data_IF_571515073662
#
_entry.id   IF_571515073662
#
_cell.length_a   1.000
_cell.length_b   1.000
_cell.length_c   1.000
_cell.angle_alpha   90.00
_cell.angle_beta   90.00
_cell.angle_gamma   90.00
#
_symmetry.space_group_name_H-M   'P 1'
#
loop_
_entity.id
_entity.type
_entity.pdbx_description
1 polymer ?
#
# COMPACT_ATOMS: atom_id res chain seq x y z
N UNK A 1 -22.91 10.01 7.84
CA UNK A 1 -22.23 8.75 7.26
C UNK A 1 -20.58 8.68 7.22
N UNK A 2 -19.51 8.60 8.18
CA UNK A 2 -18.35 8.89 7.83
C UNK A 2 -17.54 7.66 6.86
N UNK A 3 -17.42 8.44 5.70
CA UNK A 3 -16.39 7.09 4.87
C UNK A 3 -15.37 6.60 5.79
N UNK A 4 -15.86 5.54 6.76
CA UNK A 4 -14.48 4.56 7.23
C UNK A 4 -13.45 3.91 6.09
N UNK A 5 -12.52 3.80 5.93
CA UNK A 5 -11.49 3.00 4.87
C UNK A 5 -10.59 1.95 5.93
N UNK A 6 -10.53 1.00 5.12
CA UNK A 6 -9.73 -0.10 5.73
C UNK A 6 -8.29 0.02 4.82
N UNK A 7 -7.36 -0.49 5.17
CA UNK A 7 -6.28 -0.68 4.06
C UNK A 7 -5.71 -1.94 4.66
N UNK A 8 -5.73 -3.17 4.10
CA UNK A 8 -5.42 -4.34 3.77
C UNK A 8 -3.58 -4.19 3.41
N UNK A 9 -2.96 -5.30 4.15
CA UNK A 9 -1.65 -5.39 3.66
C UNK A 9 -1.65 -7.19 3.23
N UNK A 10 -1.02 -7.33 1.88
CA UNK A 10 -0.99 -8.85 1.64
C UNK A 10 1.12 -8.63 1.07
N UNK A 11 1.31 -9.88 1.23
CA UNK A 11 2.61 -10.12 1.05
C UNK A 11 2.87 -10.40 -0.86
N UNK A 12 3.60 -10.91 -1.53
CA UNK A 12 4.31 -11.47 -2.76
C UNK A 12 3.01 -12.55 -3.24
N UNK A 13 2.49 -13.44 -1.85
CA UNK A 13 1.97 -14.63 -2.56
C UNK A 13 0.62 -14.70 -1.94
N UNK A 14 0.24 -13.41 -1.43
CA UNK A 14 -1.40 -12.82 -1.87
C UNK A 14 -1.52 -13.11 -0.27
N UNK A 15 -0.40 -13.45 0.44
CA UNK A 15 -1.07 -13.95 2.31
C UNK A 15 -0.82 -12.18 3.29
N UNK A 16 -2.43 -12.54 3.81
CA UNK A 16 -2.73 -11.38 4.45
C UNK A 16 -1.79 -11.22 5.78
N UNK A 17 -1.30 -10.11 6.01
CA UNK A 17 -0.28 -9.51 7.00
C UNK A 17 -1.04 -9.03 8.16
N UNK A 18 -1.82 -8.27 7.79
CA UNK A 18 -2.76 -6.71 8.45
C UNK A 18 -3.98 -6.12 7.61
N UNK A 19 -4.92 -5.62 9.15
CA UNK A 19 -5.37 -4.73 8.29
C UNK A 19 -5.43 -3.03 9.12
N UNK A 20 -5.09 -2.07 8.56
CA UNK A 20 -4.90 -0.83 9.11
C UNK A 20 -6.12 0.46 8.68
N UNK A 21 -6.33 1.05 9.91
CA UNK A 21 -6.97 2.26 9.65
C UNK A 21 -6.25 3.57 9.30
N UNK A 22 -4.90 3.50 9.55
CA UNK A 22 -4.17 4.46 9.42
C UNK A 22 -3.35 4.54 8.05
N UNK A 23 -3.73 5.69 7.11
CA UNK A 23 -2.78 5.11 5.88
C UNK A 23 -1.37 5.58 6.38
N UNK A 24 -0.80 5.93 7.53
CA UNK A 24 0.18 6.56 7.85
C UNK A 24 1.62 4.97 8.54
N UNK A 25 0.30 4.05 9.03
CA UNK A 25 0.88 2.99 9.63
C UNK A 25 1.11 1.85 8.35
N UNK A 26 -0.15 1.66 7.89
CA UNK A 26 0.45 0.92 6.39
C UNK A 26 1.58 0.98 5.46
N UNK A 27 1.64 2.36 5.49
CA UNK A 27 2.74 3.41 4.39
C UNK A 27 4.19 2.68 5.25
N UNK A 28 4.44 2.59 6.81
CA UNK A 28 5.31 2.49 7.03
C UNK A 28 5.69 0.91 6.91
N UNK A 29 4.73 0.47 7.35
CA UNK A 29 5.31 -1.35 7.49
C UNK A 29 5.32 -2.13 6.14
N UNK A 30 4.48 -1.27 4.86
CA UNK A 30 4.81 -1.66 3.64
C UNK A 30 6.11 -1.48 3.14
N UNK A 31 6.54 -0.25 3.68
CA UNK A 31 8.11 0.14 3.27
C UNK A 31 8.86 -0.40 3.68
N UNK A 32 8.74 -0.86 4.81
CA UNK A 32 10.14 -1.80 5.79
C UNK A 32 10.34 -2.76 5.48
N UNK A 33 8.61 -3.90 4.88
CA UNK A 33 9.05 -5.10 4.57
C UNK A 33 9.35 -5.22 3.28
N UNK A 34 9.18 -4.12 2.43
CA UNK A 34 9.73 -4.09 1.23
C UNK A 34 11.77 -3.50 1.23
N UNK A 35 11.77 -2.68 2.03
CA UNK A 35 13.22 -2.82 2.16
C UNK A 35 14.08 -3.46 2.92
N UNK A 36 14.07 -4.76 2.30
CA UNK A 36 14.91 -6.00 1.98
C UNK A 36 16.51 -5.92 1.50
N UNK A 37 15.97 -5.24 0.36
CA UNK A 37 17.22 -5.97 -0.74
C UNK A 37 17.99 -4.20 -0.82
N UNK A 38 18.76 -4.70 -1.71
CA UNK A 38 19.92 -3.56 -1.67
C UNK A 38 19.50 -2.18 -2.70
N UNK A 39 18.57 -2.29 -3.18
CA UNK A 39 17.23 -1.19 -4.54
C UNK A 39 16.29 -0.65 -3.48
N UNK A 40 16.33 0.92 -3.83
CA UNK A 40 15.41 1.61 -3.02
C UNK A 40 13.90 1.29 -3.57
N UNK A 41 12.93 1.01 -2.53
CA UNK A 41 11.50 0.71 -2.93
C UNK A 41 10.87 1.71 -3.67
N UNK A 42 9.88 1.64 -4.69
CA UNK A 42 8.92 2.70 -5.66
C UNK A 42 7.64 1.49 -5.00
N UNK A 43 6.95 2.74 -5.44
CA UNK A 43 4.98 2.24 -5.61
C UNK A 43 4.72 2.38 -7.06
N UNK A 44 4.41 1.38 -7.50
CA UNK A 44 3.62 1.27 -8.72
C UNK A 44 2.05 1.42 -8.82
N UNK A 45 1.55 2.79 -9.55
CA UNK A 45 1.01 3.43 -9.95
C UNK A 45 0.07 3.70 -10.84
N UNK A 46 -0.80 3.16 -11.37
CA UNK A 46 -1.24 3.08 -12.37
C UNK A 46 -0.50 2.62 -13.95
N UNK A 47 0.47 1.73 -13.73
CA UNK A 47 1.59 1.22 -13.98
C UNK A 47 3.16 1.76 -14.38
N UNK A 48 3.22 2.74 -13.35
CA UNK A 48 4.33 3.67 -13.68
C UNK A 48 4.94 3.82 -12.04
N UNK A 49 5.80 3.54 -11.76
CA UNK A 49 7.06 3.54 -10.76
C UNK A 49 6.92 4.84 -10.11
N UNK A 50 6.84 5.06 -8.72
CA UNK A 50 6.71 6.61 -8.50
C UNK A 50 7.70 6.12 -6.82
N UNK A 51 8.29 7.03 -6.90
CA UNK A 51 9.34 7.39 -5.38
C UNK A 51 8.43 6.90 -4.11
N UNK A 52 8.10 5.86 -3.03
CA UNK A 52 8.01 5.76 -1.93
C UNK A 52 7.81 7.19 -1.05
N UNK A 53 6.60 7.80 -0.89
CA UNK A 53 5.99 8.79 -0.11
C UNK A 53 4.95 8.78 0.21
N UNK A 54 4.46 9.07 1.63
CA UNK A 54 2.85 9.03 2.07
C UNK A 54 2.03 9.93 1.69
N UNK A 55 2.83 10.77 1.00
CA UNK A 55 1.89 12.21 -0.11
C UNK A 55 1.17 11.21 -1.36
N UNK A 56 2.46 10.63 -1.99
CA UNK A 56 2.00 9.84 -3.06
C UNK A 56 1.21 8.82 -3.27
N UNK A 57 1.08 8.31 -1.92
CA UNK A 57 0.12 6.56 -1.13
C UNK A 57 -1.36 7.34 -1.20
N UNK A 58 -1.18 9.00 -0.68
CA UNK A 58 -2.68 9.60 -0.40
C UNK A 58 -3.04 9.84 -1.84
N UNK A 59 -2.42 10.54 -2.66
CA UNK A 59 -2.78 11.29 -3.79
C UNK A 59 -3.77 9.84 -4.44
N UNK A 60 -2.76 8.64 -4.88
CA UNK A 60 -3.23 7.48 -5.48
C UNK A 60 -4.54 7.12 -5.18
N UNK A 61 -4.82 6.96 -3.62
CA UNK A 61 -6.08 6.38 -3.35
C UNK A 61 -6.94 7.81 -3.00
N UNK A 62 -6.75 8.85 -3.16
CA UNK A 62 -7.69 9.81 -3.34
C UNK A 62 -8.63 10.00 -4.51
N UNK A 63 -10.39 9.32 -3.85
CA UNK A 63 -10.86 9.14 -4.55
C UNK A 63 -11.51 8.32 -5.03
N UNK A 64 -10.29 7.10 -4.91
CA UNK A 64 -10.37 5.51 -5.55
C UNK A 64 -11.09 4.63 -4.32
N UNK A 65 -12.10 3.56 -4.64
CA UNK A 65 -12.21 2.64 -3.40
C UNK A 65 -11.94 1.30 -4.42
N UNK A 66 -11.94 0.01 -3.33
CA UNK A 66 -11.32 -0.94 -3.77
C UNK A 66 -10.25 -1.34 -5.05
N UNK A 67 -9.09 -0.70 -4.36
CA UNK A 67 -7.76 0.07 -5.18
C UNK A 67 -6.71 -0.75 -4.33
N UNK A 68 -6.12 -1.06 -5.65
CA UNK A 68 -4.35 -1.59 -5.07
C UNK A 68 -3.23 -1.37 -5.27
N UNK A 69 -2.69 -0.62 -4.50
CA UNK A 69 -1.04 -0.35 -4.94
C UNK A 69 -0.23 -1.09 -4.08
N UNK A 70 1.08 -1.47 -5.16
CA UNK A 70 1.86 -2.09 -5.61
C UNK A 70 3.24 -1.76 -4.64
N UNK A 71 3.95 -2.10 -3.79
CA UNK A 71 5.33 -1.53 -3.11
C UNK A 71 6.15 -2.59 -3.47
N UNK A 72 7.42 -2.48 -4.25
CA UNK A 72 8.15 -3.09 -4.87
C UNK A 72 9.53 -2.90 -4.83
N UNK A 73 10.82 -3.77 -4.17
CA UNK A 73 11.73 -3.61 -4.28
C UNK A 73 12.62 -4.56 -5.62
N UNK A 74 13.76 -5.08 -5.39
CA UNK A 74 14.55 -5.58 -6.24
C UNK A 74 14.30 -7.31 -6.12
N UNK A 75 13.85 -7.66 -4.80
CA UNK A 75 13.99 -8.84 -3.92
C UNK A 75 12.18 -9.09 -3.66
N UNK A 76 11.75 -8.03 -3.00
CA UNK A 76 9.59 -8.20 -2.81
C UNK A 76 9.46 -7.07 -3.14
N UNK A 77 7.85 -7.34 -3.14
CA UNK A 77 6.72 -6.33 -3.69
C UNK A 77 5.67 -7.04 -2.83
N UNK A 78 4.90 -6.01 -2.17
CA UNK A 78 3.99 -5.93 -1.15
C UNK A 78 2.99 -5.24 -1.85
N UNK A 79 1.25 -5.59 -1.45
CA UNK A 79 0.24 -4.90 -1.63
C UNK A 79 -0.41 -4.48 -0.76
N UNK A 80 -0.58 -3.13 -1.05
CA UNK A 80 -1.56 -2.01 -0.12
C UNK A 80 -3.22 -2.26 -1.27
N UNK A 81 -4.45 -3.01 -0.25
CA UNK A 81 -5.27 -2.83 -0.85
C UNK A 81 -6.46 -1.94 0.16
N UNK A 82 -7.16 -0.24 -0.24
CA UNK A 82 -7.72 0.30 -0.16
C UNK A 82 -9.36 -0.22 -0.15
N UNK A 83 -9.92 -0.50 1.03
CA UNK A 83 -11.47 -0.81 0.82
C UNK A 83 -12.03 0.17 1.72
N UNK A 84 -13.70 0.15 1.15
CA UNK A 84 -14.53 0.54 2.57
C UNK A 84 -15.22 -0.29 3.04
N UNK A 85 -15.58 -0.21 4.31
CA UNK A 85 -15.88 -1.15 5.52
C UNK A 85 -17.88 -0.36 5.51
N UNK A 86 -18.43 -1.33 4.97
CA UNK A 86 -19.81 -1.63 4.61
C UNK A 86 -20.22 -2.43 6.34
N UNK A 87 -21.60 -2.10 6.80
CA UNK A 87 -22.52 -2.06 7.71
C UNK A 87 -22.75 -3.39 7.36
#
# INVERSE_FOLDING_TARGET
MTKIYAYCLFDKFDHFLGVYSSLKAVHRDATAICNQGTSSVYMIIDNKAHACSLTALRNAFKGKQDYQIKYQSNVQFIKIFKTKLRE
#
